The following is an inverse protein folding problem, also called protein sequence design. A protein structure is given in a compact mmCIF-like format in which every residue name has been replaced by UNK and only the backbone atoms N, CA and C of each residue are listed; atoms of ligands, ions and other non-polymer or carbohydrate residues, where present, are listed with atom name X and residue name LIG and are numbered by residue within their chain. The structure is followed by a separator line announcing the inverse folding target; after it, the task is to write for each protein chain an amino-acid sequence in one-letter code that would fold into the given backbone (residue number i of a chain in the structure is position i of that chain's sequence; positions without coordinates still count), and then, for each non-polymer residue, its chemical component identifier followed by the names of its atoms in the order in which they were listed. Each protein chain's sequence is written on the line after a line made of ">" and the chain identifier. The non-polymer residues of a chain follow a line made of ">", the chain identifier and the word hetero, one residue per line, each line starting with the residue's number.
data_IF_166060621331
#
_entry.id   IF_166060621331
#
_cell.length_a   1.000
_cell.length_b   1.000
_cell.length_c   1.000
_cell.angle_alpha   90.00
_cell.angle_beta   90.00
_cell.angle_gamma   90.00
#
_symmetry.space_group_name_H-M   'P 1'
#
loop_
_entity.id
_entity.type
_entity.pdbx_description
1 polymer ?
#
# COMPACT_ATOMS: atom_id res chain seq x y z
N UNK A 1 -36.15 34.85 -25.24
CA UNK A 1 -37.40 34.51 -23.97
C UNK A 1 -36.73 33.37 -23.36
N UNK A 2 -35.74 33.13 -22.51
CA UNK A 2 -35.75 33.28 -21.05
C UNK A 2 -36.25 31.98 -20.50
N UNK A 3 -35.48 31.68 -19.66
CA UNK A 3 -35.62 30.31 -18.49
C UNK A 3 -34.35 29.33 -18.71
N UNK A 4 -33.71 29.55 -17.58
CA UNK A 4 -33.24 29.01 -16.74
C UNK A 4 -34.19 27.38 -15.94
N UNK A 5 -33.42 26.59 -15.27
CA UNK A 5 -32.04 25.70 -14.88
C UNK A 5 -32.33 25.10 -13.63
N UNK A 6 -31.80 24.02 -13.90
CA UNK A 6 -31.56 23.40 -12.23
C UNK A 6 -30.26 22.15 -12.80
N UNK A 7 -29.46 22.10 -11.71
CA UNK A 7 -28.63 21.24 -11.98
C UNK A 7 -29.14 20.43 -10.33
N UNK A 8 -28.80 19.02 -10.26
CA UNK A 8 -28.50 18.12 -8.95
C UNK A 8 -26.84 17.44 -9.58
N UNK A 9 -26.36 18.35 -8.17
CA UNK A 9 -25.18 17.43 -7.85
C UNK A 9 -25.67 16.62 -6.61
N UNK A 10 -24.69 15.20 -7.17
CA UNK A 10 -24.98 14.23 -6.30
C UNK A 10 -23.57 13.40 -5.82
N UNK A 11 -22.97 13.95 -5.10
CA UNK A 11 -21.15 13.17 -4.42
C UNK A 11 -22.11 11.94 -4.06
N UNK A 12 -21.34 10.68 -4.34
CA UNK A 12 -21.49 9.77 -3.31
C UNK A 12 -20.21 9.81 -3.09
N UNK A 13 -19.87 10.28 -1.83
CA UNK A 13 -18.37 9.77 -1.06
C UNK A 13 -19.01 8.29 -0.74
N UNK A 14 -17.77 7.57 -1.19
CA UNK A 14 -18.04 5.55 -0.59
C UNK A 14 -16.71 6.04 0.47
N UNK A 15 -17.17 6.04 1.61
CA UNK A 15 -16.59 5.65 3.33
C UNK A 15 -16.29 4.47 3.11
N UNK A 16 -15.72 4.49 2.43
CA UNK A 16 -14.39 2.58 2.92
C UNK A 16 -13.14 2.46 3.76
N UNK A 17 -13.89 2.29 4.83
CA UNK A 17 -12.56 2.24 6.17
C UNK A 17 -11.92 1.30 5.55
N UNK A 18 -10.55 1.89 5.10
CA UNK A 18 -9.22 0.87 4.94
C UNK A 18 -8.18 0.57 6.02
N UNK A 19 -8.72 0.53 7.06
CA UNK A 19 -7.20 0.78 8.15
C UNK A 19 -6.66 -0.45 7.95
N UNK A 20 -5.60 0.18 6.79
CA UNK A 20 -4.26 -1.04 6.60
C UNK A 20 -3.42 0.13 6.82
N UNK A 21 -2.65 -0.54 8.22
CA UNK A 21 -1.18 0.04 8.49
C UNK A 21 -0.63 1.36 8.12
N UNK A 22 -0.65 2.93 8.24
CA UNK A 22 0.28 3.14 7.76
C UNK A 22 1.89 3.15 9.69
N UNK A 23 2.37 2.99 8.91
CA UNK A 23 3.78 2.33 10.06
C UNK A 23 4.94 3.05 8.95
N UNK A 24 4.94 4.35 8.84
CA UNK A 24 5.85 5.13 8.32
C UNK A 24 6.40 6.38 9.25
N UNK A 25 7.55 6.18 10.34
CA UNK A 25 7.88 7.39 10.59
C UNK A 25 7.40 8.58 10.95
N UNK A 26 7.28 8.71 12.28
CA UNK A 26 7.06 9.71 13.15
C UNK A 26 8.86 10.23 13.56
N UNK A 27 9.70 10.54 13.12
CA UNK A 27 10.91 11.52 13.41
C UNK A 27 10.55 12.92 13.19
N UNK A 28 9.62 13.48 13.96
CA UNK A 28 9.59 15.13 13.89
C UNK A 28 10.68 15.57 14.36
N UNK A 29 11.59 15.55 14.24
CA UNK A 29 12.77 17.06 14.49
C UNK A 29 12.22 18.19 13.70
N UNK A 30 11.67 19.35 14.84
CA UNK A 30 11.78 20.47 14.52
C UNK A 30 12.68 21.12 13.83
N UNK A 31 12.98 21.44 12.40
CA UNK A 31 13.99 22.18 12.03
C UNK A 31 13.54 24.02 12.13
N UNK A 32 13.77 24.54 13.11
CA UNK A 32 14.10 26.20 13.10
C UNK A 32 14.80 26.69 11.19
N UNK A 33 13.92 27.86 10.50
CA UNK A 33 14.44 28.27 9.32
C UNK A 33 15.68 28.92 9.85
N UNK A 34 16.90 28.65 9.23
CA UNK A 34 17.63 29.49 9.37
C UNK A 34 17.82 30.31 7.96
N UNK A 35 17.83 31.74 8.13
CA UNK A 35 18.22 32.37 6.72
C UNK A 35 19.47 32.46 6.50
N UNK A 36 19.72 32.71 5.29
CA UNK A 36 21.15 32.22 4.29
C UNK A 36 21.77 33.61 4.48
N UNK A 37 23.08 33.33 5.41
CA UNK A 37 23.70 34.79 5.48
C UNK A 37 24.91 34.54 4.17
N UNK A 38 25.95 35.57 3.66
CA UNK A 38 27.01 35.59 2.45
C UNK A 38 28.05 35.04 3.27
N UNK A 39 28.55 34.33 2.76
CA UNK A 39 30.29 33.71 2.35
C UNK A 39 31.21 34.83 3.14
N UNK A 40 31.94 34.19 4.46
CA UNK A 40 33.42 34.55 4.60
C UNK A 40 33.97 33.84 4.90
N UNK A 41 34.93 33.82 4.63
CA UNK A 41 36.27 32.96 4.63
C UNK A 41 36.59 32.10 5.71
N UNK A 42 37.45 30.96 6.12
CA UNK A 42 38.19 30.37 6.81
C UNK A 42 39.09 30.76 7.54
N UNK A 43 39.21 31.19 8.60
CA UNK A 43 40.13 31.33 9.22
C UNK A 43 40.45 30.71 11.08
N UNK A 44 41.54 29.53 10.84
CA UNK A 44 41.50 28.60 11.87
C UNK A 44 42.23 29.73 13.13
N UNK A 45 41.57 28.66 14.25
CA UNK A 45 42.81 28.85 15.79
C UNK A 45 41.65 27.86 16.77
N UNK A 46 42.39 27.02 17.53
CA UNK A 46 41.48 26.27 18.53
C UNK A 46 41.90 27.26 20.05
N UNK A 47 40.75 26.97 20.97
CA UNK A 47 40.99 26.39 22.72
C UNK A 47 39.77 27.56 22.58
N UNK A 48 39.15 26.65 23.82
CA UNK A 48 38.29 27.69 24.55
C UNK A 48 37.16 26.46 25.33
N UNK A 49 37.37 26.07 26.75
CA UNK A 49 36.45 25.37 27.81
C UNK A 49 35.60 26.71 28.17
N UNK A 50 34.49 26.53 28.01
CA UNK A 50 33.40 27.52 28.94
C UNK A 50 32.54 26.75 29.58
N UNK A 51 32.10 27.11 30.97
CA UNK A 51 31.75 26.56 31.96
C UNK A 51 30.23 26.89 31.90
N UNK A 52 29.40 25.88 32.65
CA UNK A 52 28.00 25.94 33.18
C UNK A 52 27.82 27.56 33.73
N UNK A 53 26.70 28.13 33.46
CA UNK A 53 26.16 28.58 34.90
C UNK A 53 24.80 29.21 33.92
N UNK A 54 23.89 29.26 34.53
CA UNK A 54 22.82 30.30 35.10
C UNK A 54 21.32 30.05 34.00
N UNK A 55 20.27 29.61 34.92
CA UNK A 55 18.91 29.66 35.62
C UNK A 55 18.27 30.75 34.39
N UNK A 56 17.25 30.26 34.11
CA UNK A 56 15.74 31.11 33.73
C UNK A 56 14.81 30.62 33.65
N UNK A 57 13.69 30.95 35.21
CA UNK A 57 12.58 30.69 35.35
C UNK A 57 11.80 31.18 34.81
N UNK A 58 11.20 31.04 33.48
CA UNK A 58 10.24 31.94 32.66
C UNK A 58 8.81 31.45 33.40
N UNK A 59 8.13 31.62 34.46
CA UNK A 59 6.59 31.36 34.41
C UNK A 59 6.10 32.45 33.86
N UNK A 60 4.75 31.81 32.66
CA UNK A 60 3.70 32.31 32.56
C UNK A 60 2.78 31.41 31.94
N UNK A 61 1.51 30.99 32.67
CA UNK A 61 0.42 31.44 32.79
C UNK A 61 -0.10 31.28 31.85
N UNK A 62 -1.51 30.52 31.81
CA UNK A 62 -3.00 30.84 31.13
C UNK A 62 -3.30 30.25 30.03
N UNK A 63 -3.93 29.47 29.82
CA UNK A 63 -5.39 28.80 29.21
C UNK A 63 -6.18 27.85 29.72
N UNK A 64 -6.85 27.65 30.53
CA UNK A 64 -7.79 26.96 30.86
C UNK A 64 -8.58 27.55 30.25
N UNK A 65 -9.07 26.80 29.11
CA UNK A 65 -10.47 26.75 28.25
C UNK A 65 -11.36 25.38 28.13
N UNK A 66 -12.00 24.97 29.09
CA UNK A 66 -12.50 24.08 29.39
C UNK A 66 -14.28 24.00 28.33
N UNK A 67 -13.88 23.09 27.77
CA UNK A 67 -14.83 22.86 26.54
C UNK A 67 -15.80 21.51 27.10
N UNK A 68 -16.64 21.93 27.55
CA UNK A 68 -18.20 21.26 28.11
C UNK A 68 -18.47 20.60 26.99
N UNK A 69 -18.39 19.48 26.46
CA UNK A 69 -18.88 18.32 25.46
C UNK A 69 -20.40 18.21 26.16
N UNK A 70 -21.54 18.93 25.73
CA UNK A 70 -22.81 17.98 26.02
C UNK A 70 -22.64 16.89 26.23
N UNK A 71 -22.89 15.89 27.05
CA UNK A 71 -23.30 14.38 26.99
C UNK A 71 -24.69 14.45 26.75
N UNK A 72 -25.33 14.12 25.47
CA UNK A 72 -26.72 14.02 25.15
C UNK A 72 -27.09 13.41 24.13
N UNK A 73 -26.58 12.35 23.42
CA UNK A 73 -26.81 11.92 21.86
C UNK A 73 -25.84 10.10 22.45
N UNK A 74 -26.47 9.96 23.76
CA UNK A 74 -26.08 8.57 24.41
C UNK A 74 -27.14 7.44 24.45
N UNK A 75 -28.40 7.50 23.98
CA UNK A 75 -29.70 6.99 24.20
C UNK A 75 -30.48 6.70 22.93
N UNK A 76 -29.83 6.99 22.18
CA UNK A 76 -31.16 6.82 20.63
C UNK A 76 -30.48 5.75 19.49
N UNK A 77 -29.26 5.04 19.90
CA UNK A 77 -28.49 4.60 19.13
C UNK A 77 -28.69 2.75 19.63
N UNK A 78 -29.45 2.70 20.88
CA UNK A 78 -29.31 1.82 21.48
C UNK A 78 -30.70 0.28 20.80
N UNK A 79 -31.41 1.31 20.35
CA UNK A 79 -32.91 0.76 19.77
C UNK A 79 -32.78 0.39 18.49
N UNK A 80 -31.96 0.35 17.56
CA UNK A 80 -32.15 0.05 15.96
C UNK A 80 -31.57 -1.30 15.97
N UNK A 81 -30.57 -1.83 17.07
CA UNK A 81 -30.37 -3.42 16.53
C UNK A 81 -31.14 -4.66 16.84
N UNK A 82 -32.55 -4.83 16.18
CA UNK A 82 -33.69 -5.89 16.79
C UNK A 82 -34.42 -5.80 15.77
N UNK A 83 -33.94 -6.07 14.82
CA UNK A 83 -34.80 -6.94 13.53
C UNK A 83 -34.29 -7.37 12.30
N UNK A 84 -32.99 -8.46 12.43
CA UNK A 84 -32.71 -9.26 11.30
C UNK A 84 -31.61 -10.64 11.57
N UNK A 85 -32.41 -10.82 13.03
CA UNK A 85 -32.29 -12.46 12.97
C UNK A 85 -33.87 -13.29 12.62
N UNK A 86 -33.53 -13.97 12.01
CA UNK A 86 -34.61 -14.37 11.30
C UNK A 86 -34.74 -14.89 9.54
N UNK A 87 -33.92 -14.96 8.73
CA UNK A 87 -33.96 -15.51 7.42
C UNK A 87 -33.16 -16.58 7.65
N UNK A 88 -33.53 -17.66 8.25
CA UNK A 88 -32.05 -19.13 7.93
C UNK A 88 -33.60 -20.38 8.31
N UNK A 89 -34.64 -20.53 7.54
CA UNK A 89 -35.02 -21.79 7.16
C UNK A 89 -35.83 -21.82 5.87
N UNK A 90 -35.26 -22.94 5.01
CA UNK A 90 -36.12 -23.62 3.92
C UNK A 90 -34.93 -24.68 2.85
N UNK A 91 -34.49 -25.78 3.87
CA UNK A 91 -34.38 -26.83 3.24
C UNK A 91 -35.23 -27.85 3.12
N UNK A 92 -36.21 -28.02 2.80
CA UNK A 92 -36.79 -29.54 2.43
C UNK A 92 -38.16 -28.96 1.68
N UNK A 93 -37.99 -29.81 0.17
CA UNK A 93 -38.82 -30.06 -0.45
C UNK A 93 -38.98 -31.04 -1.59
N UNK A 94 -39.90 -31.61 -1.76
CA UNK A 94 -39.76 -33.19 -2.05
C UNK A 94 -39.51 -33.99 -3.57
N UNK A 95 -39.10 -34.88 -3.61
CA UNK A 95 -39.03 -36.06 -4.63
C UNK A 95 -40.01 -35.81 -5.69
N UNK A 96 -39.73 -35.21 -6.72
CA UNK A 96 -39.87 -35.44 -8.04
C UNK A 96 -39.86 -36.15 -8.71
N UNK A 97 -41.25 -37.25 -9.40
CA UNK A 97 -41.37 -38.53 -9.95
C UNK A 97 -40.47 -38.11 -11.19
N UNK A 98 -39.85 -39.45 -11.84
CA UNK A 98 -39.63 -39.20 -13.02
C UNK A 98 -40.14 -38.66 -14.49
N UNK A 99 -39.43 -37.48 -14.84
CA UNK A 99 -39.93 -36.87 -16.42
C UNK A 99 -39.33 -38.15 -17.53
N UNK A 100 -40.22 -38.41 -18.48
CA UNK A 100 -39.68 -39.03 -19.64
C UNK A 100 -38.66 -38.32 -20.78
N UNK A 101 -37.40 -38.87 -20.87
CA UNK A 101 -36.46 -38.16 -21.84
C UNK A 101 -37.22 -37.93 -23.23
N UNK A 102 -36.16 -36.19 -23.02
CA UNK A 102 -36.11 -35.37 -24.38
C UNK A 102 -34.93 -35.80 -24.92
N UNK A 103 -34.62 -36.17 -26.04
CA UNK A 103 -34.17 -36.30 -27.38
C UNK A 103 -32.82 -35.84 -27.13
N UNK A 104 -31.80 -36.68 -27.38
CA UNK A 104 -30.78 -36.02 -27.52
C UNK A 104 -30.37 -35.06 -28.66
N UNK A 105 -30.01 -33.82 -28.26
CA UNK A 105 -29.44 -32.77 -28.83
C UNK A 105 -27.86 -33.12 -29.31
N UNK A 106 -27.53 -32.94 -30.27
CA UNK A 106 -25.90 -33.38 -30.35
C UNK A 106 -25.41 -32.29 -29.13
N UNK A 107 -24.32 -32.79 -28.61
CA UNK A 107 -23.35 -31.98 -27.38
C UNK A 107 -22.85 -30.58 -28.25
N UNK A 108 -23.45 -29.52 -27.48
CA UNK A 108 -22.72 -27.92 -28.03
C UNK A 108 -21.41 -28.37 -27.09
N UNK A 109 -20.36 -27.91 -28.07
CA UNK A 109 -19.08 -28.16 -28.11
C UNK A 109 -18.26 -28.10 -26.85
N UNK A 110 -17.68 -28.78 -26.22
CA UNK A 110 -16.73 -29.25 -25.12
C UNK A 110 -16.14 -27.49 -24.80
N UNK A 111 -16.34 -26.66 -23.48
CA UNK A 111 -15.60 -25.50 -23.73
C UNK A 111 -14.30 -25.79 -23.83
N UNK A 112 -14.09 -24.75 -24.72
CA UNK A 112 -12.45 -24.58 -25.52
C UNK A 112 -11.62 -24.56 -23.67
N UNK A 113 -10.44 -25.18 -23.27
CA UNK A 113 -9.86 -25.13 -22.22
C UNK A 113 -9.48 -23.82 -22.35
N UNK A 114 -10.08 -23.19 -20.54
CA UNK A 114 -9.65 -22.04 -20.28
C UNK A 114 -7.97 -21.55 -20.52
N UNK A 115 -7.83 -20.53 -21.32
CA UNK A 115 -6.80 -20.12 -21.70
C UNK A 115 -5.53 -19.93 -20.84
N UNK A 116 -4.57 -20.27 -20.76
CA UNK A 116 -3.76 -20.54 -19.11
C UNK A 116 -2.85 -19.34 -19.57
N UNK A 117 -3.27 -18.17 -19.97
CA UNK A 117 -2.07 -17.04 -20.30
C UNK A 117 -2.81 -15.88 -19.40
N UNK A 118 -1.80 -14.50 -19.15
CA UNK A 118 -2.16 -13.48 -19.09
C UNK A 118 -3.59 -13.25 -19.48
N UNK A 119 -4.43 -12.66 -18.62
CA UNK A 119 -6.01 -12.16 -18.98
C UNK A 119 -5.49 -10.72 -19.35
N UNK A 120 -6.59 -10.01 -20.08
CA UNK A 120 -6.51 -9.35 -20.63
C UNK A 120 -7.83 -8.49 -20.15
N UNK A 121 -7.96 -7.00 -19.11
CA UNK A 121 -8.35 -6.46 -18.94
C UNK A 121 -9.77 -5.59 -19.59
N UNK A 122 -10.81 -6.05 -19.62
CA UNK A 122 -11.79 -4.90 -20.06
C UNK A 122 -11.77 -3.80 -19.76
N UNK A 123 -11.54 -3.43 -18.23
CA UNK A 123 -11.47 -2.09 -18.08
C UNK A 123 -10.38 -1.98 -17.83
N UNK A 124 -10.42 -0.09 -17.60
CA UNK A 124 -8.75 0.91 -17.54
C UNK A 124 -8.54 0.54 -16.20
N UNK A 125 -7.01 0.94 -15.62
CA UNK A 125 -6.73 1.34 -14.29
C UNK A 125 -7.48 2.57 -13.77
N UNK A 126 -8.39 2.01 -12.34
CA UNK A 126 -8.97 3.21 -12.01
C UNK A 126 -8.21 3.75 -10.43
N UNK A 127 -7.91 2.26 -9.85
CA UNK A 127 -7.02 2.38 -8.55
C UNK A 127 -5.85 1.28 -8.45
N UNK A 128 -5.00 1.61 -7.26
CA UNK A 128 -3.85 0.91 -7.20
C UNK A 128 -4.33 -0.50 -6.94
N UNK A 129 -4.97 -0.98 -6.75
CA UNK A 129 -5.84 -2.31 -6.62
C UNK A 129 -5.96 -2.84 -8.05
N UNK A 130 -5.82 -1.93 -8.78
CA UNK A 130 -6.28 -2.87 -10.40
C UNK A 130 -4.91 -2.74 -10.42
N UNK A 131 -3.54 -2.36 -10.11
CA UNK A 131 -2.36 -2.63 -10.07
C UNK A 131 -1.62 -3.83 -9.83
N UNK A 132 -2.51 -3.90 -8.98
CA UNK A 132 -2.09 -4.75 -8.33
C UNK A 132 -2.34 -6.37 -8.89
N UNK A 133 -3.35 -6.00 -9.45
CA UNK A 133 -3.94 -7.70 -10.15
C UNK A 133 -2.49 -7.88 -11.20
N UNK A 134 -2.04 -6.80 -11.86
CA UNK A 134 -0.77 -7.00 -12.77
C UNK A 134 0.05 -8.17 -12.43
N UNK A 135 0.41 -8.29 -11.07
CA UNK A 135 1.22 -8.93 -10.41
C UNK A 135 0.34 -10.26 -10.49
N UNK A 136 -0.90 -10.77 -10.18
CA UNK A 136 -1.72 -11.69 -10.07
C UNK A 136 -1.60 -12.71 -11.80
N UNK A 137 -1.87 -11.67 -13.02
CA UNK A 137 -2.30 -12.67 -14.07
C UNK A 137 -2.75 -11.47 -15.02
N UNK A 138 -3.27 -10.36 -14.64
CA UNK A 138 -3.91 -9.31 -15.21
C UNK A 138 -2.90 -8.51 -16.10
N UNK A 139 -3.58 -7.60 -17.21
CA UNK A 139 -3.21 -6.41 -17.63
C UNK A 139 -3.66 -6.00 -18.26
N UNK A 140 -4.08 -4.12 -18.51
CA UNK A 140 -4.60 -3.19 -18.64
C UNK A 140 -4.53 -2.84 -20.06
N UNK A 141 -4.70 -3.16 -21.57
CA UNK A 141 -4.28 -2.83 -22.61
C UNK A 141 -4.37 -1.12 -22.77
N UNK A 142 -5.95 -0.20 -22.09
CA UNK A 142 -5.66 0.68 -22.17
C UNK A 142 -4.71 1.40 -20.94
N UNK A 143 -3.83 0.86 -20.40
CA UNK A 143 -2.60 1.71 -20.07
C UNK A 143 -1.84 2.43 -20.92
N UNK A 144 -0.83 3.26 -19.98
CA UNK A 144 0.36 4.04 -21.15
C UNK A 144 1.31 2.61 -21.37
N UNK A 145 1.99 2.17 -22.50
CA UNK A 145 2.71 1.72 -22.75
C UNK A 145 4.17 2.00 -22.31
N UNK A 146 5.20 1.05 -22.39
CA UNK A 146 6.69 1.34 -21.85
C UNK A 146 7.35 1.66 -22.60
N UNK A 147 7.26 2.89 -22.78
CA UNK A 147 7.89 3.58 -24.17
C UNK A 147 8.37 5.00 -23.99
N UNK A 148 8.96 5.71 -24.54
CA UNK A 148 9.11 7.15 -24.61
C UNK A 148 10.53 7.13 -23.71
N UNK A 149 10.91 8.43 -23.39
CA UNK A 149 11.61 8.93 -22.38
C UNK A 149 11.35 8.57 -21.00
N UNK A 150 12.24 8.61 -20.10
CA UNK A 150 12.30 8.53 -18.96
C UNK A 150 12.35 9.82 -18.35
N UNK A 151 11.63 9.99 -16.57
CA UNK A 151 11.23 8.79 -16.01
C UNK A 151 10.20 7.78 -16.16
N UNK A 152 10.17 6.20 -16.30
CA UNK A 152 8.66 5.66 -16.62
C UNK A 152 7.97 5.16 -14.96
N UNK A 153 6.68 5.99 -15.30
CA UNK A 153 5.88 5.80 -14.01
C UNK A 153 5.37 4.64 -13.60
N UNK A 154 6.23 4.12 -12.32
CA UNK A 154 6.58 2.61 -11.90
C UNK A 154 6.05 2.92 -10.52
N UNK A 155 4.42 2.15 -10.29
CA UNK A 155 4.19 1.39 -9.18
C UNK A 155 4.70 0.11 -8.17
N UNK A 156 4.92 -0.05 -6.94
CA UNK A 156 5.43 -1.29 -6.36
C UNK A 156 4.09 -1.88 -5.34
N UNK A 157 4.40 -3.00 -5.95
CA UNK A 157 3.44 -3.84 -5.44
C UNK A 157 3.74 -4.70 -4.63
N UNK A 158 3.82 -4.97 -3.24
CA UNK A 158 4.47 -5.62 -2.43
C UNK A 158 3.45 -6.97 -2.04
N UNK A 159 3.98 -8.60 -1.49
CA UNK A 159 3.31 -9.55 -1.19
C UNK A 159 4.16 -9.83 0.16
N UNK A 160 4.13 -9.21 1.30
CA UNK A 160 4.91 -9.65 2.14
C UNK A 160 4.78 -10.79 3.01
N UNK A 161 3.37 -11.81 3.02
CA UNK A 161 3.17 -12.95 3.61
C UNK A 161 3.00 -14.00 2.76
N UNK A 162 3.80 -15.15 2.82
CA UNK A 162 3.41 -16.30 2.19
C UNK A 162 1.96 -17.18 2.04
N UNK A 163 1.55 -16.75 2.88
CA UNK A 163 -0.19 -17.28 2.84
C UNK A 163 -1.07 -16.19 2.80
N UNK A 164 -1.22 -14.66 2.74
CA UNK A 164 -1.81 -13.70 2.08
C UNK A 164 -1.73 -13.86 0.65
N UNK A 165 -2.56 -13.50 0.22
CA UNK A 165 -3.40 -13.10 -1.27
C UNK A 165 -2.91 -12.27 -1.33
N UNK A 166 -3.39 -11.32 -0.39
CA UNK A 166 -3.39 -9.29 -0.68
C UNK A 166 -1.93 -8.98 -0.45
N UNK A 167 -1.97 -7.70 -1.76
CA UNK A 167 -0.97 -6.96 -1.84
C UNK A 167 -1.30 -6.07 -1.60
N UNK A 168 -0.22 -5.25 -0.95
CA UNK A 168 -0.30 -3.31 -0.89
C UNK A 168 0.28 -2.94 -1.93
N UNK A 169 0.68 -1.15 -1.68
CA UNK A 169 1.45 -0.39 -2.52
C UNK A 169 2.06 0.35 -1.24
N UNK A 170 3.57 0.10 -2.25
CA UNK A 170 4.75 1.00 -1.13
C UNK A 170 5.06 1.73 -1.68
N UNK A 171 5.52 2.86 -1.33
CA UNK A 171 5.58 4.33 -2.16
C UNK A 171 7.01 4.60 -1.51
N UNK A 172 8.38 4.96 -2.57
CA UNK A 172 9.56 4.75 -1.94
C UNK A 172 9.61 6.36 -1.40
N UNK A 173 9.21 6.79 -0.58
CA UNK A 173 9.05 8.02 -0.13
C UNK A 173 9.82 9.46 -0.20
N UNK A 174 11.23 8.60 0.27
CA UNK A 174 12.42 9.70 0.17
C UNK A 174 12.80 9.69 -1.32
N UNK A 175 12.05 9.06 -2.17
CA UNK A 175 12.86 9.13 -3.31
C UNK A 175 11.43 10.15 -4.04
N UNK A 176 10.46 10.02 -3.64
CA UNK A 176 9.09 10.15 -5.06
C UNK A 176 9.18 11.60 -3.83
N UNK A 177 8.81 12.02 -2.77
CA UNK A 177 8.77 13.27 -2.47
C UNK A 177 10.07 14.05 -1.95
N UNK A 178 11.31 13.91 -1.75
CA UNK A 178 12.74 14.62 -1.72
C UNK A 178 13.27 14.55 -2.82
N UNK A 179 12.20 14.46 -4.20
CA UNK A 179 13.27 14.41 -5.57
C UNK A 179 12.61 15.66 -6.45
N UNK A 180 12.61 15.50 -7.24
CA UNK A 180 11.72 17.13 -8.22
C UNK A 180 10.24 16.41 -8.91
N UNK A 181 9.66 17.14 -9.17
CA UNK A 181 8.86 16.69 -9.53
C UNK A 181 8.72 15.61 -10.87
N UNK A 182 9.47 15.39 -11.31
CA UNK A 182 9.70 14.41 -12.56
C UNK A 182 9.61 13.01 -11.68
N UNK A 183 10.52 13.28 -10.67
CA UNK A 183 10.21 11.77 -9.98
C UNK A 183 9.51 11.36 -9.06
N UNK A 184 8.81 12.67 -8.86
CA UNK A 184 7.27 12.07 -8.02
C UNK A 184 6.56 11.32 -9.13
N UNK A 185 6.23 11.81 -10.24
CA UNK A 185 5.26 11.41 -10.88
C UNK A 185 5.87 9.89 -11.80
N UNK A 186 7.05 9.77 -11.17
CA UNK A 186 7.68 8.44 -11.60
C UNK A 186 8.03 7.09 -10.79
N UNK A 187 7.79 7.26 -9.46
CA UNK A 187 7.89 6.58 -8.09
C UNK A 187 6.44 6.54 -7.09
N UNK A 188 5.45 7.61 -7.48
CA UNK A 188 4.19 7.90 -7.04
C UNK A 188 3.23 8.52 -7.64
N UNK A 189 3.20 7.72 -8.85
CA UNK A 189 2.21 8.58 -10.34
C UNK A 189 1.06 7.73 -9.83
N UNK A 190 0.09 8.66 -9.94
CA UNK A 190 -1.59 8.35 -10.22
C UNK A 190 -1.43 6.85 -11.10
N UNK A 191 -2.55 5.97 -10.79
CA UNK A 191 -2.63 4.51 -11.25
C UNK A 191 -3.07 4.84 -12.60
N UNK A 192 -3.69 5.53 -13.02
CA UNK A 192 -4.44 5.86 -14.71
C UNK A 192 -2.69 6.09 -15.40
N UNK A 193 -1.71 6.58 -14.69
CA UNK A 193 -0.38 6.71 -15.00
C UNK A 193 0.74 5.86 -15.37
N UNK A 194 0.95 5.04 -14.87
CA UNK A 194 1.78 3.86 -14.36
C UNK A 194 1.30 2.77 -15.79
N UNK A 195 3.06 2.60 -15.72
CA UNK A 195 3.67 2.19 -17.20
C UNK A 195 4.09 0.93 -16.48
N UNK A 196 4.85 0.93 -15.86
CA UNK A 196 5.74 -0.38 -14.86
C UNK A 196 4.49 -0.75 -13.50
N UNK A 197 4.65 -1.85 -13.41
CA UNK A 197 4.50 -2.48 -11.98
C UNK A 197 5.72 -3.19 -11.46
N UNK A 198 6.03 -3.14 -10.26
CA UNK A 198 7.62 -4.07 -9.56
C UNK A 198 6.55 -5.25 -8.83
N UNK A 199 6.22 -6.07 -8.61
CA UNK A 199 5.95 -6.91 -7.99
C UNK A 199 6.69 -7.52 -6.93
N UNK A 200 6.94 -7.31 -6.14
CA UNK A 200 8.13 -7.60 -4.68
C UNK A 200 7.13 -9.06 -4.23
N UNK A 201 7.35 -9.89 -4.19
CA UNK A 201 6.77 -11.27 -3.42
C UNK A 201 7.71 -11.87 -2.37
N UNK A 202 7.16 -11.92 -0.95
CA UNK A 202 8.02 -13.10 -0.87
C UNK A 202 8.12 -14.65 -1.21
N UNK A 203 8.97 -14.90 -1.19
CA UNK A 203 9.57 -16.35 -1.56
C UNK A 203 9.75 -17.78 -0.53
N UNK A 204 10.05 -16.86 0.58
CA UNK A 204 10.52 -17.70 1.83
C UNK A 204 11.33 -17.20 2.30
N UNK A 205 11.60 -18.04 3.75
CA UNK A 205 13.12 -17.71 4.93
C UNK A 205 13.92 -17.77 4.40
N UNK A 206 14.93 -17.20 5.22
CA UNK A 206 16.36 -17.22 4.70
C UNK A 206 17.14 -17.48 6.29
N UNK A 207 18.16 -16.52 6.38
CA UNK A 207 18.62 -16.67 7.93
C UNK A 207 18.17 -16.54 8.72
N UNK A 208 18.36 -17.12 10.26
CA UNK A 208 17.76 -16.44 11.34
C UNK A 208 18.44 -14.64 12.03
N UNK A 209 17.41 -13.83 12.40
CA UNK A 209 18.20 -13.01 12.25
C UNK A 209 18.44 -13.07 13.94
N UNK A 210 17.00 -12.80 14.67
CA UNK A 210 16.70 -12.94 16.19
C UNK A 210 15.81 -13.17 16.53
N UNK A 211 15.55 -12.97 17.61
CA UNK A 211 14.09 -13.78 18.79
C UNK A 211 13.77 -11.90 18.78
N UNK A 212 12.49 -11.55 18.58
CA UNK A 212 11.74 -10.63 18.74
C UNK A 212 10.35 -10.69 20.36
N UNK A 213 10.23 -9.85 20.94
CA UNK A 213 9.03 -10.19 21.86
C UNK A 213 8.43 -9.04 21.96
N UNK A 214 7.00 -10.09 21.98
CA UNK A 214 5.36 -9.78 21.67
C UNK A 214 5.02 -9.88 22.50
N UNK A 215 5.24 -8.81 24.06
CA UNK A 215 4.09 -9.21 25.06
C UNK A 215 4.66 -9.94 26.00
N UNK A 216 4.55 -11.50 26.37
CA UNK A 216 4.94 -12.74 26.73
C UNK A 216 5.58 -13.62 25.50
N UNK A 217 5.44 -13.66 24.10
CA UNK A 217 5.67 -14.57 23.06
C UNK A 217 6.93 -14.15 22.72
N UNK A 218 7.87 -14.70 22.15
CA UNK A 218 8.93 -14.55 21.36
C UNK A 218 8.55 -15.07 19.87
N UNK A 219 8.28 -14.26 19.01
CA UNK A 219 8.78 -14.51 17.69
C UNK A 219 9.83 -14.62 16.93
N UNK A 220 10.39 -15.40 15.75
CA UNK A 220 11.68 -15.33 15.19
C UNK A 220 11.68 -14.41 14.14
N UNK A 221 12.25 -13.55 14.22
CA UNK A 221 12.45 -12.72 12.97
C UNK A 221 13.78 -13.07 12.13
N UNK A 222 13.40 -13.95 10.94
CA UNK A 222 13.97 -14.07 9.94
C UNK A 222 14.45 -13.63 8.82
N UNK A 223 15.23 -13.45 7.77
CA UNK A 223 15.54 -12.89 6.50
C UNK A 223 14.63 -13.02 5.74
N UNK A 224 14.10 -12.50 5.11
CA UNK A 224 12.85 -12.26 3.81
C UNK A 224 13.69 -12.95 2.43
N UNK A 225 13.35 -13.76 2.01
CA UNK A 225 13.49 -13.98 0.43
C UNK A 225 12.64 -13.39 -0.57
N UNK A 226 12.68 -12.31 -1.59
CA UNK A 226 11.92 -11.89 -2.59
C UNK A 226 12.17 -12.32 -3.67
N UNK A 227 11.55 -11.93 -4.53
CA UNK A 227 11.31 -12.05 -6.17
C UNK A 227 10.67 -10.64 -6.39
N UNK A 228 11.48 -9.66 -6.96
CA UNK A 228 10.90 -8.41 -7.47
C UNK A 228 10.64 -9.15 -9.19
N UNK A 229 9.54 -8.32 -9.85
CA UNK A 229 9.46 -8.98 -11.17
C UNK A 229 8.81 -7.49 -11.42
N UNK A 230 9.32 -7.03 -12.79
CA UNK A 230 8.61 -5.98 -13.19
C UNK A 230 7.85 -6.28 -14.37
N UNK A 231 6.44 -5.50 -14.60
CA UNK A 231 5.97 -5.95 -15.60
C UNK A 231 5.67 -4.38 -16.32
N UNK A 232 5.08 -4.82 -17.57
CA UNK A 232 4.54 -3.18 -18.23
C UNK A 232 3.25 -3.62 -17.95
N UNK A 233 2.64 -2.67 -17.86
CA UNK A 233 1.25 -2.78 -17.21
C UNK A 233 0.15 -3.01 -18.35
N UNK A 234 0.49 -2.64 -19.86
CA UNK A 234 -0.04 -3.07 -21.06
C UNK A 234 -0.14 -4.02 -21.34
N UNK A 235 0.71 -4.95 -21.31
CA UNK A 235 1.23 -6.24 -21.47
C UNK A 235 1.05 -7.46 -21.03
N UNK A 236 1.52 -6.98 -19.81
CA UNK A 236 2.14 -8.04 -19.02
C UNK A 236 3.67 -8.09 -18.97
N UNK A 237 4.04 -7.89 -20.19
CA UNK A 237 5.36 -8.05 -20.31
C UNK A 237 6.80 -8.03 -19.38
N UNK A 238 7.06 -9.17 -19.44
CA UNK A 238 8.40 -9.48 -18.21
C UNK A 238 9.71 -8.47 -18.78
N UNK A 239 9.63 -6.73 -17.93
CA UNK A 239 10.59 -6.42 -18.10
C UNK A 239 12.09 -6.21 -17.47
N UNK A 240 11.78 -6.93 -15.84
CA UNK A 240 13.03 -7.35 -15.66
C UNK A 240 12.79 -8.10 -14.26
N UNK A 241 13.60 -8.91 -13.87
CA UNK A 241 13.50 -9.90 -12.83
C UNK A 241 14.89 -9.88 -11.88
N UNK A 242 14.88 -9.86 -9.96
CA UNK A 242 15.71 -9.61 -9.54
C UNK A 242 15.63 -10.70 -7.86
N UNK A 243 16.19 -11.21 -7.13
CA UNK A 243 15.96 -11.95 -5.88
C UNK A 243 16.75 -11.02 -5.43
N UNK A 244 15.92 -10.47 -4.11
CA UNK A 244 16.27 -9.88 -3.00
C UNK A 244 16.56 -10.09 -1.96
N UNK A 245 16.47 -9.98 -0.72
CA UNK A 245 16.49 -10.14 0.63
C UNK A 245 16.32 -8.79 1.23
N UNK A 246 15.51 -9.72 2.73
CA UNK A 246 14.81 -8.04 3.31
C UNK A 246 16.17 -7.99 4.70
N UNK A 247 16.59 -6.91 4.12
CA UNK A 247 17.58 -5.98 4.96
C UNK A 247 17.35 -5.69 6.39
N UNK A 248 15.96 -5.37 6.82
CA UNK A 248 15.54 -4.92 8.08
C UNK A 248 15.78 -6.01 9.21
N UNK A 249 16.78 -5.52 10.21
CA UNK A 249 16.72 -6.04 11.17
C UNK A 249 16.16 -5.99 12.78
N UNK A 250 15.49 -4.55 12.47
CA UNK A 250 14.47 -4.25 13.41
C UNK A 250 13.46 -5.34 13.94
N UNK A 251 13.13 -5.08 15.37
CA UNK A 251 11.73 -6.15 15.79
C UNK A 251 10.69 -4.91 15.10
N UNK A 252 10.12 -5.59 14.29
CA UNK A 252 8.63 -4.47 14.32
C UNK A 252 8.05 -4.05 15.81
N UNK A 253 7.39 -2.52 15.49
CA UNK A 253 6.72 -2.31 16.87
C UNK A 253 5.73 -2.73 17.59
N UNK A 254 4.96 -2.83 16.40
CA UNK A 254 3.77 -3.34 16.36
C UNK A 254 3.73 -4.85 15.61
N UNK A 255 3.33 -6.07 16.03
CA UNK A 255 2.91 -7.08 15.17
C UNK A 255 1.48 -7.35 15.13
N UNK A 256 0.75 -8.08 13.87
CA UNK A 256 -0.54 -8.29 14.05
C UNK A 256 -0.51 -10.08 14.07
N UNK A 257 -1.27 -10.46 15.15
CA UNK A 257 -1.50 -11.69 16.02
C UNK A 257 -1.08 -12.97 15.02
N UNK A 258 -1.98 -12.35 13.85
CA UNK A 258 -2.37 -13.09 12.63
C UNK A 258 -0.94 -13.52 12.19
N UNK A 259 -0.20 -13.59 12.32
CA UNK A 259 1.58 -13.91 10.85
C UNK A 259 2.07 -14.54 11.35
N UNK A 260 1.69 -15.60 12.32
CA UNK A 260 2.33 -16.45 12.96
C UNK A 260 3.64 -16.47 13.81
N UNK A 261 4.36 -17.32 14.14
CA UNK A 261 5.55 -17.47 14.88
C UNK A 261 6.66 -16.78 14.18
N UNK A 262 6.63 -16.26 13.16
CA UNK A 262 7.89 -16.05 12.31
C UNK A 262 7.35 -14.38 12.19
N UNK A 263 8.50 -14.08 11.90
CA UNK A 263 8.32 -12.57 11.23
C UNK A 263 9.55 -12.27 10.11
N UNK A 264 8.98 -11.70 9.14
CA UNK A 264 10.16 -11.55 7.69
C UNK A 264 10.55 -10.42 7.83
N UNK A 265 12.02 -10.15 7.39
CA UNK A 265 12.77 -9.09 7.28
C UNK A 265 11.95 -8.45 6.50
N UNK A 266 12.13 -6.98 6.04
CA UNK A 266 11.59 -6.01 4.94
C UNK A 266 12.52 -5.96 4.37
N UNK A 267 12.46 -6.05 2.60
CA UNK A 267 13.40 -4.99 1.93
C UNK A 267 13.66 -3.77 2.37
N UNK A 268 15.13 -3.29 2.51
CA UNK A 268 14.80 -1.53 2.32
C UNK A 268 14.85 -0.98 0.70
N UNK A 269 14.32 0.15 1.49
CA UNK A 269 13.68 0.96 0.18
C UNK A 269 14.77 1.41 -0.83
N UNK A 270 16.13 1.72 -0.39
CA UNK A 270 17.08 1.79 -1.18
C UNK A 270 17.97 0.75 -1.68
N UNK A 271 17.78 -0.53 -1.41
CA UNK A 271 18.27 -1.86 -2.01
C UNK A 271 17.24 -1.96 -3.31
N UNK A 272 15.54 -1.12 -3.12
CA UNK A 272 14.65 -1.27 -4.25
C UNK A 272 15.15 -0.31 -5.24
N UNK A 273 15.34 0.77 -4.44
CA UNK A 273 15.51 2.10 -5.20
C UNK A 273 16.74 1.64 -6.62
N UNK A 274 18.14 1.42 -5.28
CA UNK A 274 19.20 0.93 -6.65
C UNK A 274 19.27 -0.30 -7.81
N UNK A 275 18.28 -1.15 -7.61
CA UNK A 275 17.62 -2.31 -8.52
C UNK A 275 16.67 -1.45 -9.65
N UNK A 276 15.50 -1.01 -9.09
CA UNK A 276 14.58 -0.39 -9.94
C UNK A 276 14.92 0.79 -10.93
N UNK A 277 15.76 1.86 -10.57
CA UNK A 277 16.27 3.07 -11.37
C UNK A 277 16.31 2.96 -12.03
N UNK A 278 17.46 1.90 -12.93
CA UNK A 278 17.77 1.14 -14.12
C UNK A 278 16.60 1.37 -15.31
N UNK A 279 15.51 0.88 -14.74
CA UNK A 279 14.23 1.06 -15.22
C UNK A 279 12.95 1.95 -15.44
N UNK A 280 12.89 2.52 -14.19
CA UNK A 280 12.13 3.78 -13.93
C UNK A 280 12.92 5.11 -14.48
N UNK A 281 14.57 5.13 -14.31
CA UNK A 281 15.13 6.24 -14.67
C UNK A 281 16.13 6.26 -16.05
N UNK A 282 16.00 5.35 -16.79
CA UNK A 282 17.14 5.35 -17.72
C UNK A 282 18.27 4.56 -17.46
#
# INVERSE_FOLDING_TARGET
>A
MQHAGETPDSAVAGEGSGLGARLAAAGVGRADAIPAGPEAPFDARPGGTRTDDGVEKGRTAWWRGGWVIPSAVAVVLVGCLGAAVLRFVDFSGPSRAAQPAPQATPPAGAPAPAATGPLASDQPVRADDDLDQVCGGTFFPAAPKHRGDSPHPTMISVRESLTAENRFTRTLNRVAYGGSAALRRAWAPEPQRAQLVACLDLIGPGKPIRACKSGAEKLSLVEGKYRLTVYEVATRRKVAEAALTGGDRACPFVILTSTGPTLYSAVKDQQLYDVLRTRVEG
#
